data_IF_587504258139
#
_entry.id   IF_587504258139
#
_cell.length_a   1.000
_cell.length_b   1.000
_cell.length_c   1.000
_cell.angle_alpha   90.00
_cell.angle_beta   90.00
_cell.angle_gamma   90.00
#
_symmetry.space_group_name_H-M   'P 1'
#
loop_
_entity.id
_entity.type
_entity.pdbx_description
1 polymer ?
#
# COMPACT_ATOMS: atom_id res chain seq x y z
N UNK A 1 36.85 57.48 -30.01
CA UNK A 1 36.34 56.57 -30.82
C UNK A 1 36.76 55.08 -30.05
N UNK A 2 36.16 54.70 -28.89
CA UNK A 2 36.91 53.32 -28.61
C UNK A 2 35.70 52.59 -28.47
N UNK A 3 35.74 51.71 -29.30
CA UNK A 3 34.61 50.76 -28.72
C UNK A 3 34.70 50.03 -27.64
N UNK A 4 34.23 49.51 -26.88
CA UNK A 4 34.35 48.64 -25.45
C UNK A 4 33.13 47.29 -26.20
N UNK A 5 34.14 46.09 -26.77
CA UNK A 5 33.18 45.47 -27.05
C UNK A 5 33.53 44.14 -25.70
N UNK A 6 32.13 44.70 -25.48
CA UNK A 6 31.52 43.27 -23.96
C UNK A 6 31.71 41.91 -24.82
N UNK A 7 32.27 40.76 -24.49
CA UNK A 7 32.16 39.31 -24.51
C UNK A 7 31.36 38.95 -23.58
N UNK A 8 29.79 38.33 -23.79
CA UNK A 8 28.48 37.80 -22.82
C UNK A 8 29.06 36.64 -22.74
N UNK A 9 29.72 36.03 -21.65
CA UNK A 9 30.11 35.10 -21.23
C UNK A 9 28.99 34.12 -20.79
N UNK A 10 28.40 33.22 -21.91
CA UNK A 10 27.29 32.32 -22.08
C UNK A 10 27.55 31.26 -21.18
N UNK A 11 28.47 30.86 -20.65
CA UNK A 11 29.59 29.50 -19.78
C UNK A 11 28.46 29.79 -18.37
N UNK A 12 28.13 30.45 -17.55
CA UNK A 12 27.28 30.43 -16.64
C UNK A 12 25.61 29.82 -16.43
N UNK A 13 24.98 29.76 -17.49
CA UNK A 13 23.60 29.49 -17.53
C UNK A 13 23.72 28.18 -17.50
N UNK A 14 24.65 27.16 -18.00
CA UNK A 14 24.61 25.59 -18.72
C UNK A 14 24.83 24.97 -16.96
N UNK A 15 25.51 25.55 -16.39
CA UNK A 15 25.90 24.88 -14.54
C UNK A 15 24.77 24.82 -13.78
N UNK A 16 24.04 25.81 -14.05
CA UNK A 16 22.71 26.27 -13.03
C UNK A 16 21.86 24.98 -13.42
N UNK A 17 21.95 24.55 -14.08
CA UNK A 17 20.46 23.44 -15.16
C UNK A 17 20.91 22.16 -14.60
N UNK A 18 22.59 21.98 -14.28
CA UNK A 18 22.63 20.71 -14.38
C UNK A 18 22.70 20.00 -13.06
N UNK A 19 22.29 20.96 -11.70
CA UNK A 19 22.03 21.15 -10.27
C UNK A 19 20.44 20.22 -10.06
N UNK A 20 19.31 20.51 -11.25
CA UNK A 20 17.92 20.24 -11.11
C UNK A 20 17.47 18.54 -11.49
N UNK A 21 18.67 17.56 -12.03
CA UNK A 21 18.40 16.58 -12.07
C UNK A 21 18.50 15.74 -10.73
N UNK A 22 18.68 16.21 -9.49
CA UNK A 22 18.90 15.17 -8.56
C UNK A 22 16.77 14.80 -7.81
N UNK A 23 16.93 14.23 -9.18
CA UNK A 23 15.37 13.34 -9.15
C UNK A 23 15.50 13.35 -7.28
N UNK A 24 13.73 13.76 -6.62
CA UNK A 24 14.16 13.15 -5.18
C UNK A 24 13.77 11.88 -5.20
N UNK A 25 14.20 10.87 -5.66
CA UNK A 25 14.05 9.78 -4.71
C UNK A 25 12.79 9.55 -3.94
N UNK A 26 11.76 9.96 -4.03
CA UNK A 26 11.07 8.91 -2.72
C UNK A 26 11.31 7.94 -2.35
N UNK A 27 11.88 7.77 -1.53
CA UNK A 27 12.41 6.74 -0.88
C UNK A 27 11.28 6.19 0.21
N UNK A 28 10.25 5.24 -0.41
CA UNK A 28 9.57 4.39 0.58
C UNK A 28 10.74 3.68 1.24
N UNK A 29 11.03 4.10 2.81
CA UNK A 29 12.08 3.56 3.54
C UNK A 29 11.60 2.60 4.26
N UNK A 30 12.45 1.06 4.26
CA UNK A 30 11.39 0.13 4.29
C UNK A 30 11.43 0.28 6.08
N UNK A 31 10.01 -0.42 6.43
CA UNK A 31 9.29 -0.20 7.80
C UNK A 31 10.52 -1.02 8.54
N UNK A 32 11.42 -1.42 8.67
CA UNK A 32 12.65 -2.65 9.15
C UNK A 32 13.39 -1.53 10.72
N UNK A 33 13.64 -0.07 10.04
CA UNK A 33 14.79 0.14 10.71
C UNK A 33 14.40 1.53 11.98
N UNK A 34 13.00 1.77 12.23
CA UNK A 34 12.45 2.88 13.65
C UNK A 34 12.15 2.02 14.73
N UNK A 35 12.67 2.03 15.90
CA UNK A 35 12.29 1.41 16.84
C UNK A 35 10.85 1.73 16.96
N UNK A 36 10.26 0.93 17.71
CA UNK A 36 8.47 1.73 18.06
C UNK A 36 7.55 1.46 17.13
N UNK A 37 8.43 1.22 15.64
CA UNK A 37 7.39 0.92 14.39
C UNK A 37 6.87 -0.55 14.33
N UNK A 38 7.50 -1.21 15.10
CA UNK A 38 6.80 -2.75 14.52
C UNK A 38 5.93 -3.32 15.79
N UNK A 39 5.80 -2.66 16.13
CA UNK A 39 4.71 -2.88 17.73
C UNK A 39 3.54 -2.07 17.22
N UNK A 40 3.42 -1.28 16.39
CA UNK A 40 2.51 -0.20 16.04
C UNK A 40 2.27 -1.10 14.93
N UNK A 41 2.89 -1.92 13.84
CA UNK A 41 2.03 -2.46 13.12
C UNK A 41 0.99 -3.08 12.66
N UNK A 42 0.36 -2.86 11.80
CA UNK A 42 -0.89 -3.28 11.26
C UNK A 42 -0.87 -4.41 10.24
N UNK A 43 -1.55 -5.35 9.82
CA UNK A 43 -2.08 -5.86 8.98
C UNK A 43 -3.46 -5.82 8.47
N UNK A 44 -3.40 -5.45 7.23
CA UNK A 44 -4.61 -5.15 6.49
C UNK A 44 -5.20 -6.29 5.68
N UNK A 45 -5.96 -7.09 5.48
CA UNK A 45 -6.06 -8.49 4.52
C UNK A 45 -7.15 -7.55 3.77
N UNK A 46 -6.86 -7.95 2.29
CA UNK A 46 -8.15 -7.65 1.69
C UNK A 46 -8.60 -8.19 0.42
N UNK A 47 -9.90 -8.29 0.36
CA UNK A 47 -10.17 -9.51 -0.80
C UNK A 47 -10.98 -8.61 -1.48
N UNK A 48 -10.78 -8.28 -2.60
CA UNK A 48 -11.88 -7.53 -3.46
C UNK A 48 -12.53 -8.66 -4.92
N UNK A 49 -13.81 -8.15 -4.97
CA UNK A 49 -14.22 -9.13 -6.09
C UNK A 49 -15.08 -7.90 -6.45
N UNK A 50 -15.17 -8.34 -7.98
CA UNK A 50 -15.99 -7.71 -9.13
C UNK A 50 -17.16 -8.62 -9.59
N UNK A 51 -18.43 -8.26 -9.29
CA UNK A 51 -19.63 -9.09 -9.02
C UNK A 51 -20.39 -8.44 -10.65
N UNK A 52 -20.60 -9.25 -11.93
CA UNK A 52 -21.08 -9.25 -12.53
C UNK A 52 -22.75 -9.03 -12.27
N UNK A 53 -23.97 -8.24 -13.15
CA UNK A 53 -24.93 -8.05 -13.15
C UNK A 53 -26.08 -9.53 -12.90
N UNK A 54 -25.44 -10.81 -12.86
CA UNK A 54 -25.67 -12.13 -12.85
C UNK A 54 -25.49 -12.50 -11.52
N UNK A 55 -24.45 -12.15 -10.27
CA UNK A 55 -23.96 -12.38 -9.24
C UNK A 55 -22.79 -13.40 -9.47
N UNK A 56 -22.53 -13.75 -10.84
CA UNK A 56 -21.13 -14.24 -11.47
C UNK A 56 -19.57 -13.08 -11.32
N UNK A 57 -19.02 -14.01 -10.09
CA UNK A 57 -17.57 -13.24 -9.65
C UNK A 57 -16.58 -13.66 -10.91
N UNK A 58 -16.60 -12.46 -11.87
CA UNK A 58 -15.74 -12.33 -12.81
C UNK A 58 -14.42 -12.61 -12.32
N UNK A 59 -13.92 -11.73 -11.34
CA UNK A 59 -12.43 -11.24 -10.51
C UNK A 59 -12.12 -11.16 -9.44
N UNK A 60 -11.67 -11.86 -8.57
CA UNK A 60 -10.50 -11.74 -7.20
C UNK A 60 -9.73 -11.50 -7.26
N UNK A 61 -9.43 -10.76 -6.19
CA UNK A 61 -7.91 -10.55 -5.40
C UNK A 61 -8.09 -10.50 -3.98
N UNK A 62 -7.00 -11.33 -3.39
CA UNK A 62 -6.44 -11.37 -1.67
C UNK A 62 -5.05 -10.62 -1.73
N UNK A 63 -5.12 -10.25 -1.01
CA UNK A 63 -3.78 -9.45 -0.77
C UNK A 63 -3.85 -9.43 0.82
N UNK A 64 -2.62 -9.41 1.11
CA UNK A 64 -2.15 -8.96 2.97
C UNK A 64 -1.25 -8.43 2.61
N UNK A 65 -1.49 -6.89 3.60
CA UNK A 65 -0.35 -5.92 3.93
C UNK A 65 -0.17 -5.29 4.93
N UNK A 66 1.41 -5.24 5.38
CA UNK A 66 1.47 -4.77 6.75
C UNK A 66 1.63 -3.31 6.05
N UNK A 67 0.68 -2.80 7.69
CA UNK A 67 1.42 -1.17 7.43
C UNK A 67 1.79 -0.37 8.76
N UNK A 68 1.34 1.13 9.13
CA UNK A 68 1.02 1.62 10.36
C UNK A 68 0.21 2.77 10.25
N UNK A 69 -0.49 2.98 11.47
CA UNK A 69 -1.45 3.91 11.62
C UNK A 69 -1.34 5.19 11.12
N UNK A 70 -1.82 5.72 9.97
CA UNK A 70 -1.72 6.31 9.28
C UNK A 70 -0.76 6.58 7.89
N UNK A 71 -0.64 5.69 7.49
CA UNK A 71 -0.15 5.37 6.44
C UNK A 71 -1.18 4.13 5.36
N UNK A 72 -1.03 4.94 4.63
CA UNK A 72 -1.79 4.33 2.97
C UNK A 72 -1.67 2.89 2.74
N UNK A 73 -2.46 1.76 2.30
CA UNK A 73 -2.45 0.85 2.02
C UNK A 73 -3.06 1.04 0.62
N UNK A 74 -2.48 0.81 -0.51
CA UNK A 74 -2.98 1.08 -1.83
C UNK A 74 -3.42 -0.15 -2.62
N UNK A 75 -4.42 -0.33 -3.34
CA UNK A 75 -4.95 -1.21 -4.09
C UNK A 75 -5.12 -1.04 -5.26
N UNK A 76 -4.61 -1.62 -6.29
CA UNK A 76 -5.06 -0.81 -7.25
C UNK A 76 -5.92 -2.15 -8.47
N UNK A 77 -6.60 -2.12 -9.32
CA UNK A 77 -7.12 -3.46 -10.04
C UNK A 77 -7.32 -2.78 -11.56
N UNK A 78 -6.78 -3.23 -12.63
CA UNK A 78 -7.19 -3.39 -13.81
C UNK A 78 -8.04 -4.51 -14.47
N UNK A 79 -9.40 -3.60 -14.82
CA UNK A 79 -10.32 -4.44 -15.69
C UNK A 79 -10.04 -4.28 -17.28
N UNK A 80 -10.93 -4.79 -18.19
CA UNK A 80 -10.48 -4.59 -19.44
C UNK A 80 -11.23 -3.06 -19.93
N UNK A 81 -12.26 -2.70 -19.23
CA UNK A 81 -12.61 -1.16 -19.51
C UNK A 81 -12.78 -0.31 -18.58
N UNK A 82 -12.21 -1.00 -17.22
CA UNK A 82 -12.22 -0.15 -15.59
C UNK A 82 -11.12 -0.37 -15.22
N UNK A 83 -10.14 1.18 -14.43
CA UNK A 83 -9.47 0.73 -13.45
C UNK A 83 -10.12 1.26 -12.24
N UNK A 84 -9.62 0.42 -10.67
CA UNK A 84 -10.02 1.44 -9.74
C UNK A 84 -8.64 1.17 -9.26
N UNK A 85 -8.39 2.83 -8.45
CA UNK A 85 -7.55 2.67 -7.56
C UNK A 85 -8.21 2.92 -6.04
N UNK A 86 -8.10 2.07 -5.01
CA UNK A 86 -8.49 2.17 -3.49
C UNK A 86 -7.41 2.12 -2.71
N UNK A 87 -7.22 3.26 -1.86
CA UNK A 87 -6.51 3.38 -0.59
C UNK A 87 -7.15 3.04 0.53
N UNK A 88 -6.36 2.69 1.48
CA UNK A 88 -7.02 2.22 2.92
C UNK A 88 -5.97 2.43 4.02
N UNK A 89 -6.42 3.68 4.73
CA UNK A 89 -5.35 4.43 5.56
C UNK A 89 -5.80 4.22 6.98
N UNK A 90 -5.82 3.06 7.91
CA UNK A 90 -5.93 2.99 9.14
C UNK A 90 -5.35 4.21 10.31
N UNK A 91 -6.42 4.19 10.80
CA UNK A 91 -6.15 5.61 11.99
C UNK A 91 -6.26 4.66 13.44
N UNK A 92 -5.04 5.20 14.73
CA UNK A 92 -5.68 4.49 15.83
C UNK A 92 -5.51 6.03 16.88
N UNK A 93 -6.47 6.51 16.95
CA UNK A 93 -7.09 7.90 18.45
C UNK A 93 -6.17 7.14 19.83
N UNK A 94 -5.60 7.98 19.99
CA UNK A 94 -4.85 7.96 21.70
C UNK A 94 -5.81 7.36 22.66
N UNK A 95 -7.15 7.38 22.58
CA UNK A 95 -8.73 6.82 22.93
C UNK A 95 -8.33 5.51 22.73
N UNK A 96 -7.69 4.88 22.02
CA UNK A 96 -7.56 3.64 21.48
C UNK A 96 -8.72 3.18 20.51
N UNK A 97 -9.70 4.50 20.13
CA UNK A 97 -10.50 3.96 18.84
C UNK A 97 -9.84 3.62 17.71
N UNK A 98 -10.43 3.33 16.89
CA UNK A 98 -9.69 2.94 15.59
C UNK A 98 -10.68 3.44 14.21
N UNK A 99 -10.51 3.50 13.37
CA UNK A 99 -10.98 3.54 11.82
C UNK A 99 -10.68 4.10 10.89
N UNK A 100 -10.95 3.46 9.83
CA UNK A 100 -10.07 3.61 8.41
C UNK A 100 -11.18 4.12 7.72
N UNK A 101 -10.11 5.25 6.78
CA UNK A 101 -10.23 6.54 5.53
C UNK A 101 -10.20 5.61 4.73
N UNK A 102 -11.44 5.16 3.81
CA UNK A 102 -10.90 4.66 2.20
C UNK A 102 -11.72 5.49 1.04
N UNK A 103 -10.47 5.71 0.63
CA UNK A 103 -10.56 6.34 -1.08
C UNK A 103 -10.89 5.72 -2.05
N UNK A 104 -11.63 5.88 -2.76
CA UNK A 104 -11.87 4.89 -4.21
C UNK A 104 -11.58 6.42 -5.26
N UNK A 105 -11.06 5.79 -6.36
CA UNK A 105 -11.23 5.95 -7.51
C UNK A 105 -11.10 5.38 -8.46
N UNK A 106 -12.29 5.77 -9.19
CA UNK A 106 -12.95 4.71 -10.78
C UNK A 106 -12.69 5.60 -11.89
N UNK A 107 -12.07 4.46 -12.71
CA UNK A 107 -11.97 5.23 -14.30
C UNK A 107 -12.82 3.88 -15.36
N UNK A 108 -14.01 4.52 -15.84
CA UNK A 108 -14.77 3.29 -16.60
C UNK A 108 -15.08 3.80 -17.81
N UNK A 109 -14.09 3.27 -18.96
CA UNK A 109 -14.44 3.50 -20.42
C UNK A 109 -15.41 2.77 -21.20
N UNK A 110 -15.85 3.66 -21.60
CA UNK A 110 -17.61 2.89 -22.39
C UNK A 110 -17.28 3.33 -23.84
N UNK A 111 -17.73 2.66 -24.46
CA UNK A 111 -17.34 2.80 -25.70
C UNK A 111 -17.53 3.67 -26.47
N UNK A 112 -19.11 4.42 -26.13
CA UNK A 112 -20.19 5.32 -26.59
C UNK A 112 -19.89 6.54 -25.90
N UNK A 113 -19.17 6.45 -24.69
CA UNK A 113 -19.25 7.61 -23.65
C UNK A 113 -17.85 8.13 -23.00
N UNK A 114 -17.11 7.59 -23.16
CA UNK A 114 -15.67 7.98 -23.09
C UNK A 114 -15.19 7.45 -21.72
N UNK A 115 -14.14 7.87 -21.28
CA UNK A 115 -14.08 7.67 -20.06
C UNK A 115 -14.70 8.36 -18.72
N UNK A 116 -15.54 8.02 -18.11
CA UNK A 116 -15.93 8.67 -16.69
C UNK A 116 -15.50 8.29 -15.37
N UNK A 117 -15.14 9.17 -14.68
CA UNK A 117 -14.26 9.79 -13.79
C UNK A 117 -15.56 9.05 -12.31
N UNK A 118 -15.30 8.52 -11.54
CA UNK A 118 -15.73 8.51 -10.47
C UNK A 118 -14.59 8.34 -8.80
N UNK A 119 -15.34 9.17 -7.72
CA UNK A 119 -14.53 8.79 -6.37
C UNK A 119 -15.01 8.97 -5.59
N UNK A 120 -15.05 8.20 -4.10
CA UNK A 120 -15.77 8.07 -3.18
C UNK A 120 -14.75 8.04 -1.76
N UNK A 121 -15.39 8.41 -1.09
CA UNK A 121 -14.70 8.90 0.41
C UNK A 121 -15.01 8.55 1.40
N UNK A 122 -14.72 7.31 2.08
CA UNK A 122 -15.47 6.86 3.34
C UNK A 122 -14.78 6.82 5.00
N UNK A 123 -15.34 7.11 5.81
CA UNK A 123 -14.60 7.08 7.26
C UNK A 123 -15.32 6.26 8.33
N UNK A 124 -14.74 5.05 8.01
CA UNK A 124 -15.60 3.63 8.77
C UNK A 124 -14.56 3.34 9.96
N UNK A 125 -15.50 3.71 11.47
CA UNK A 125 -15.24 3.05 12.47
C UNK A 125 -15.18 1.44 12.54
N UNK A 126 -13.93 0.93 13.20
CA UNK A 126 -13.76 -0.80 13.08
C UNK A 126 -12.99 -1.15 14.61
N UNK A 127 -13.19 -2.53 14.41
CA UNK A 127 -12.31 -3.06 15.78
C UNK A 127 -11.93 -4.40 15.00
N UNK A 128 -10.55 -4.70 15.75
CA UNK A 128 -9.61 -5.68 15.06
C UNK A 128 -10.60 -6.92 14.44
N UNK A 129 -10.06 -7.70 13.61
CA UNK A 129 -11.13 -8.63 13.48
C UNK A 129 -12.25 -8.66 12.92
N UNK A 130 -13.00 -7.59 12.57
CA UNK A 130 -14.08 -7.00 12.13
C UNK A 130 -13.70 -7.35 10.12
N UNK A 131 -14.41 -7.54 9.40
CA UNK A 131 -14.98 -7.48 8.46
C UNK A 131 -15.69 -6.47 8.20
N UNK A 132 -14.93 -5.37 6.74
CA UNK A 132 -15.36 -4.49 6.55
C UNK A 132 -15.65 -4.25 4.91
N UNK A 133 -17.05 -4.07 4.21
CA UNK A 133 -17.33 -3.95 2.74
C UNK A 133 -17.22 -2.10 2.49
N UNK A 134 -16.51 -2.21 0.59
CA UNK A 134 -16.48 -0.99 0.88
C UNK A 134 -16.66 -0.97 -0.63
N UNK A 135 -17.73 -0.39 -1.04
CA UNK A 135 -18.12 -0.34 -2.40
C UNK A 135 -17.54 0.86 -3.26
N UNK A 136 -16.27 0.70 -3.81
CA UNK A 136 -16.14 2.21 -4.50
C UNK A 136 -17.13 3.44 -5.79
N UNK A 137 -18.16 1.80 -6.00
CA UNK A 137 -19.24 2.28 -7.15
C UNK A 137 -20.44 2.54 -6.54
N UNK A 138 -20.12 2.69 -5.38
CA UNK A 138 -21.66 2.08 -4.39
C UNK A 138 -22.40 1.01 -4.63
N UNK A 139 -23.49 0.61 -3.89
CA UNK A 139 -23.60 -0.57 -3.71
C UNK A 139 -24.25 -1.20 -4.89
N UNK A 140 -24.62 -2.47 -5.33
CA UNK A 140 -25.37 -3.31 -6.56
C UNK A 140 -27.20 -1.82 -6.47
N UNK A 141 -27.04 -1.54 -7.53
CA UNK A 141 -29.09 -1.00 -7.34
C UNK A 141 -29.45 -1.73 -8.17
N UNK A 142 -30.82 -2.11 -8.49
CA UNK A 142 -31.58 -2.62 -8.93
C UNK A 142 -31.70 -2.69 -10.41
N UNK A 143 -30.95 -1.78 -10.96
CA UNK A 143 -30.39 -1.32 -12.47
C UNK A 143 -29.42 -2.30 -13.04
N UNK A 144 -29.10 -3.04 -12.33
CA UNK A 144 -28.30 -4.25 -12.72
C UNK A 144 -26.79 -3.80 -13.97
N UNK A 145 -26.22 -3.19 -12.59
CA UNK A 145 -24.77 -2.03 -12.86
C UNK A 145 -24.03 -3.54 -12.28
N UNK A 146 -22.38 -3.63 -13.02
CA UNK A 146 -21.90 -4.78 -12.26
C UNK A 146 -20.94 -3.99 -10.73
N UNK A 147 -21.29 -4.53 -9.53
CA UNK A 147 -20.34 -3.61 -8.05
C UNK A 147 -19.42 -4.25 -8.13
N UNK A 148 -18.60 -3.50 -7.38
CA UNK A 148 -17.05 -3.35 -7.06
C UNK A 148 -17.35 -3.82 -5.39
N UNK A 149 -16.53 -5.31 -5.21
CA UNK A 149 -16.77 -5.15 -3.46
C UNK A 149 -15.44 -5.13 -2.77
N UNK A 150 -15.21 -4.53 -1.77
CA UNK A 150 -14.01 -4.86 -1.18
C UNK A 150 -13.82 -5.32 -0.18
N UNK A 151 -13.53 -6.50 0.51
CA UNK A 151 -13.73 -6.62 2.07
C UNK A 151 -12.14 -6.57 2.14
N UNK A 152 -12.58 -5.75 3.65
CA UNK A 152 -11.26 -5.67 4.26
C UNK A 152 -11.19 -6.12 5.97
N UNK A 153 -10.51 -6.65 6.27
CA UNK A 153 -9.83 -7.28 7.81
C UNK A 153 -8.58 -6.19 8.15
N UNK A 154 -9.32 -5.63 9.89
CA UNK A 154 -7.70 -5.09 10.72
C UNK A 154 -7.60 -6.16 11.26
N UNK A 155 -6.29 -6.58 11.51
CA UNK A 155 -5.09 -7.32 12.21
C UNK A 155 -4.15 -6.96 12.97
N UNK A 156 -3.67 -7.13 14.02
CA UNK A 156 -2.64 -6.41 15.00
C UNK A 156 -1.38 -7.23 14.25
N UNK A 157 -0.24 -6.63 14.28
CA UNK A 157 0.81 -7.73 13.52
C UNK A 157 1.75 -8.10 14.46
N UNK A 158 1.62 -9.74 14.38
CA UNK A 158 2.50 -10.69 15.97
C UNK A 158 3.60 -10.92 14.85
N UNK A 159 4.78 -10.68 15.28
CA UNK A 159 5.58 -11.48 15.07
C UNK A 159 5.66 -12.74 15.43
N UNK A 160 5.98 -13.63 14.08
CA UNK A 160 6.41 -14.65 14.66
C UNK A 160 7.75 -15.62 14.77
N UNK A 161 7.65 -15.56 16.43
CA UNK A 161 8.90 -15.87 16.77
C UNK A 161 9.13 -17.22 15.97
N UNK A 162 9.92 -17.54 15.05
CA UNK A 162 10.16 -18.40 13.72
C UNK A 162 11.10 -19.71 15.32
N UNK A 163 11.24 -20.76 15.51
CA UNK A 163 12.03 -21.32 16.29
C UNK A 163 13.24 -21.54 15.92
N UNK A 164 14.31 -20.88 17.01
CA UNK A 164 15.57 -21.07 16.77
C UNK A 164 15.76 -22.29 16.94
N UNK A 165 16.62 -22.41 16.05
CA UNK A 165 17.25 -23.73 15.11
C UNK A 165 17.88 -24.07 16.83
N UNK A 166 17.77 -25.30 17.02
CA UNK A 166 18.07 -25.64 18.89
C UNK A 166 19.97 -25.84 18.49
N UNK A 167 20.09 -25.39 19.62
CA UNK A 167 21.70 -25.09 20.00
C UNK A 167 22.49 -26.52 19.43
N UNK A 168 23.00 -26.73 18.76
CA UNK A 168 23.83 -27.88 18.15
C UNK A 168 24.43 -27.92 19.45
N UNK A 169 24.23 -29.30 19.54
CA UNK A 169 25.36 -29.48 20.72
C UNK A 169 27.25 -29.67 20.84
N UNK A 170 27.67 -29.03 21.17
CA UNK A 170 28.95 -29.07 20.80
C UNK A 170 29.48 -30.54 21.34
N UNK A 171 30.19 -31.09 20.04
CA UNK A 171 30.84 -31.74 20.17
C UNK A 171 32.04 -31.91 21.07
N UNK A 172 31.97 -32.45 22.42
CA UNK A 172 33.14 -32.92 23.23
C UNK A 172 34.19 -33.44 22.48
N UNK A 173 35.31 -33.08 22.72
CA UNK A 173 36.50 -33.68 22.16
C UNK A 173 36.84 -34.84 23.04
N UNK A 174 36.93 -35.63 22.96
CA UNK A 174 37.04 -37.00 23.61
C UNK A 174 38.60 -36.72 23.63
N UNK A 175 39.50 -36.17 24.82
CA UNK A 175 40.68 -36.07 25.23
C UNK A 175 41.69 -37.98 24.93
N UNK A 176 42.42 -38.36 24.46
CA UNK A 176 43.42 -38.98 24.71
C UNK A 176 43.68 -39.26 25.99
N UNK A 177 43.56 -40.34 26.73
CA UNK A 177 44.40 -40.95 27.74
C UNK A 177 44.86 -42.21 27.62
N UNK A 178 46.56 -42.03 27.33
CA UNK A 178 47.63 -42.83 27.16
C UNK A 178 48.37 -42.37 28.35
N UNK A 179 48.21 -43.70 29.59
CA UNK A 179 49.10 -43.89 30.41
C UNK A 179 48.31 -45.01 31.51
N UNK A 180 49.38 -45.96 31.65
CA UNK A 180 50.55 -46.72 32.13
C UNK A 180 50.75 -47.92 32.10
#
# INVERSE_FOLDING_TARGET
MDAVTTTRDWSFFGLFLYIISLSLFSQDAPLTELPGLKERALVLDIVARVLEVNDTETWTSENSKITIPGRPVTLKLVGQNVVILAQFTPYIREDGKKFLVAQGQVWIDTADKGIKYQTTMQTIPLEYGERLFFFPLGPKTKDGKSSIEIQLELKPYIKETTPQEAPKNEEQPSGDSTQK
#
